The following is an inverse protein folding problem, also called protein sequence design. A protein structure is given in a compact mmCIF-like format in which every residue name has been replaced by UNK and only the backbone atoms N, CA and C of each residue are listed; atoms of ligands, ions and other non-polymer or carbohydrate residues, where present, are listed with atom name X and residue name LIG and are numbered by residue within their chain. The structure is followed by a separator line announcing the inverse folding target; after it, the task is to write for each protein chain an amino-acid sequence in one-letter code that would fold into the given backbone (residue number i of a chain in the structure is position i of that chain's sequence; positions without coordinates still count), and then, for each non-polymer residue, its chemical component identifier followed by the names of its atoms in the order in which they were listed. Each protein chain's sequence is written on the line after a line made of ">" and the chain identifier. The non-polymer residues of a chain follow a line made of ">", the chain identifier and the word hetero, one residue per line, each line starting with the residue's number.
data_IF_430089598619
#
_entry.id   IF_430089598619
#
_cell.length_a   1.000
_cell.length_b   1.000
_cell.length_c   1.000
_cell.angle_alpha   90.00
_cell.angle_beta   90.00
_cell.angle_gamma   90.00
#
_symmetry.space_group_name_H-M   'P 1'
#
loop_
_entity.id
_entity.type
_entity.pdbx_description
1 polymer ?
#
# COMPACT_ATOMS: atom_id res chain seq x y z
N UNK A 1 -15.03 -25.42 1.05
CA UNK A 1 -13.74 -24.79 1.72
C UNK A 1 -13.37 -23.87 0.89
N UNK A 2 -12.76 -24.01 -0.68
CA UNK A 2 -12.57 -23.06 -1.50
C UNK A 2 -13.32 -21.54 -1.35
N UNK A 3 -14.85 -21.23 -1.59
CA UNK A 3 -16.03 -19.87 -1.49
C UNK A 3 -15.82 -19.41 -0.35
N UNK A 4 -15.23 -19.88 1.18
CA UNK A 4 -15.25 -18.87 2.30
C UNK A 4 -14.02 -18.77 2.37
N UNK A 5 -12.63 -19.39 1.95
CA UNK A 5 -11.17 -18.60 1.97
C UNK A 5 -11.33 -17.54 1.04
N UNK A 6 -11.58 -17.80 -0.33
CA UNK A 6 -12.05 -16.75 -1.26
C UNK A 6 -12.56 -15.44 -0.97
N UNK A 7 -13.91 -15.88 -0.02
CA UNK A 7 -14.30 -14.90 0.43
C UNK A 7 -13.81 -13.79 1.83
N UNK A 8 -13.19 -14.29 2.56
CA UNK A 8 -12.47 -13.96 3.49
C UNK A 8 -10.98 -13.32 3.29
N UNK A 9 -10.81 -13.44 1.86
CA UNK A 9 -9.13 -12.80 1.33
C UNK A 9 -7.78 -13.11 1.89
N UNK A 10 -8.58 -14.35 2.22
CA UNK A 10 -7.27 -15.39 2.31
C UNK A 10 -6.13 -16.20 1.39
N UNK A 11 -6.69 -15.95 -0.01
CA UNK A 11 -6.42 -16.58 -1.21
C UNK A 11 -4.57 -16.35 -1.17
N UNK A 12 -4.70 -15.14 -0.63
CA UNK A 12 -2.73 -15.21 -0.52
C UNK A 12 -1.75 -16.41 -0.95
N UNK A 13 -2.27 -16.99 0.19
CA UNK A 13 -1.34 -18.55 0.80
C UNK A 13 -2.01 -19.50 -0.34
N UNK A 14 -2.63 -19.52 -1.51
CA UNK A 14 -2.77 -20.55 -2.21
C UNK A 14 -1.97 -19.37 -2.96
N UNK A 15 -1.68 -18.22 -3.82
CA UNK A 15 -1.03 -17.91 -4.32
C UNK A 15 0.57 -17.93 -4.03
N UNK A 16 0.50 -17.87 -3.34
CA UNK A 16 2.22 -18.42 -2.47
C UNK A 16 2.50 -19.88 -2.80
N UNK A 17 1.30 -20.60 -2.22
CA UNK A 17 1.68 -21.95 -2.48
C UNK A 17 1.73 -22.93 -3.69
N UNK A 18 1.76 -21.99 -4.60
CA UNK A 18 2.20 -22.64 -6.50
C UNK A 18 1.28 -23.03 -7.20
N UNK A 19 -0.40 -22.48 -7.12
CA UNK A 19 -0.40 -22.81 -8.46
C UNK A 19 -0.46 -21.03 -9.47
N UNK A 20 -0.19 -21.10 -10.17
CA UNK A 20 0.04 -19.78 -10.83
C UNK A 20 -1.51 -19.35 -10.99
N UNK A 21 -1.71 -18.48 -9.85
CA UNK A 21 -3.16 -18.13 -9.97
C UNK A 21 -4.06 -17.18 -10.73
N UNK A 22 -2.93 -17.43 -12.48
CA UNK A 22 -3.37 -16.98 -13.29
C UNK A 22 -2.88 -17.90 -14.60
N UNK A 23 -3.87 -19.01 -14.81
CA UNK A 23 -3.74 -19.97 -15.25
C UNK A 23 -4.40 -18.90 -16.59
N UNK A 24 -3.44 -18.76 -17.92
CA UNK A 24 -3.53 -18.11 -18.77
C UNK A 24 -5.25 -18.84 -19.64
N UNK A 25 -5.97 -17.81 -19.88
CA UNK A 25 -6.82 -18.12 -20.28
C UNK A 25 -7.07 -19.44 -21.66
N UNK A 26 -7.58 -20.42 -21.92
CA UNK A 26 -7.05 -21.30 -22.67
C UNK A 26 -7.31 -20.54 -24.13
N UNK A 27 -6.04 -20.62 -24.85
CA UNK A 27 -5.85 -19.68 -25.98
C UNK A 27 -7.35 -19.97 -27.31
N UNK A 28 -8.25 -19.11 -27.49
CA UNK A 28 -8.75 -19.19 -28.87
C UNK A 28 -7.97 -20.28 -29.79
N UNK A 29 -8.43 -20.47 -30.45
CA UNK A 29 -7.58 -21.06 -31.55
C UNK A 29 -6.71 -20.55 -32.08
N UNK A 30 -5.04 -21.08 -32.20
CA UNK A 30 -4.43 -20.39 -32.87
C UNK A 30 -4.66 -20.38 -34.51
N UNK A 31 -4.91 -19.16 -35.21
CA UNK A 31 -5.77 -19.00 -36.17
C UNK A 31 -4.10 -18.08 -37.12
N UNK A 32 -3.64 -18.88 -38.21
CA UNK A 32 -2.39 -18.59 -38.64
C UNK A 32 -3.43 -17.90 -39.96
N UNK A 33 -2.79 -16.48 -40.04
CA UNK A 33 -3.07 -15.89 -41.28
C UNK A 33 -3.45 -16.63 -43.16
N UNK A 34 -2.83 -17.47 -43.15
CA UNK A 34 -3.32 -18.71 -44.14
C UNK A 34 -4.63 -19.48 -43.66
N UNK A 35 -4.91 -19.94 -42.82
CA UNK A 35 -6.00 -20.54 -42.48
C UNK A 35 -7.59 -19.94 -42.08
N UNK A 36 -7.42 -18.41 -41.79
CA UNK A 36 -8.15 -17.13 -42.27
C UNK A 36 -8.54 -17.06 -43.39
N UNK A 37 -7.52 -17.10 -44.25
CA UNK A 37 -7.78 -16.78 -46.04
C UNK A 37 -8.60 -18.00 -46.10
N UNK A 38 -8.45 -18.92 -46.07
CA UNK A 38 -8.94 -20.15 -46.54
C UNK A 38 -10.38 -20.32 -45.92
N UNK A 39 -11.08 -20.25 -44.70
CA UNK A 39 -12.09 -19.66 -44.30
C UNK A 39 -13.01 -19.31 -44.95
N UNK A 40 -12.23 -17.49 -45.24
CA UNK A 40 -13.29 -16.67 -45.98
C UNK A 40 -12.44 -16.81 -47.54
N UNK A 41 -12.39 -17.60 -47.55
CA UNK A 41 -11.81 -17.74 -49.44
C UNK A 41 -13.26 -17.80 -50.41
N UNK A 42 -14.71 -18.66 -49.68
CA UNK A 42 -15.54 -18.94 -50.40
C UNK A 42 -16.71 -17.85 -49.92
N UNK A 43 -16.55 -16.97 -49.57
CA UNK A 43 -17.29 -15.92 -49.35
C UNK A 43 -17.34 -14.37 -50.62
N UNK A 44 -18.55 -14.24 -51.20
CA UNK A 44 -18.91 -14.07 -51.98
C UNK A 44 -20.34 -13.02 -51.94
N UNK A 45 -20.29 -11.31 -52.65
CA UNK A 45 -20.91 -10.58 -52.69
C UNK A 45 -21.57 -9.80 -50.99
N UNK A 46 -22.94 -9.89 -51.27
CA UNK A 46 -23.43 -9.54 -49.56
C UNK A 46 -22.76 -9.54 -48.07
N UNK A 47 -22.67 -11.28 -48.31
CA UNK A 47 -21.87 -12.32 -47.17
C UNK A 47 -20.68 -11.44 -46.50
N UNK A 48 -19.31 -11.42 -48.04
CA UNK A 48 -18.35 -10.96 -47.37
C UNK A 48 -18.46 -9.08 -46.78
N UNK A 49 -19.44 -8.53 -47.49
CA UNK A 49 -19.50 -7.14 -47.06
C UNK A 49 -20.06 -7.82 -45.68
N UNK A 50 -21.09 -8.21 -44.73
CA UNK A 50 -21.51 -8.40 -43.73
C UNK A 50 -20.36 -8.53 -42.87
N UNK A 51 -19.66 -9.81 -43.31
CA UNK A 51 -18.58 -10.47 -43.25
C UNK A 51 -17.22 -9.22 -42.34
N UNK A 52 -16.85 -8.37 -43.36
CA UNK A 52 -15.83 -7.55 -43.72
C UNK A 52 -16.71 -6.45 -42.13
N UNK A 53 -17.62 -6.19 -42.04
CA UNK A 53 -18.23 -5.11 -40.81
C UNK A 53 -18.45 -5.90 -39.89
N UNK A 54 -18.72 -7.08 -39.78
CA UNK A 54 -18.43 -7.77 -38.48
C UNK A 54 -17.09 -7.67 -37.74
N UNK A 55 -16.13 -8.06 -38.72
CA UNK A 55 -14.38 -8.21 -38.15
C UNK A 55 -14.36 -6.86 -37.68
N UNK A 56 -14.43 -5.56 -38.70
CA UNK A 56 -14.46 -4.28 -37.87
C UNK A 56 -14.65 -4.05 -36.69
N UNK A 57 -15.89 -4.45 -36.50
CA UNK A 57 -16.59 -4.07 -35.31
C UNK A 57 -15.99 -4.98 -34.58
N UNK A 58 -15.57 -6.19 -34.34
CA UNK A 58 -14.93 -7.12 -33.11
C UNK A 58 -13.79 -6.39 -33.00
N UNK A 59 -12.61 -5.96 -33.66
CA UNK A 59 -11.64 -5.58 -33.74
C UNK A 59 -11.87 -4.12 -32.71
N UNK A 60 -12.67 -3.57 -33.48
CA UNK A 60 -12.79 -2.13 -32.40
C UNK A 60 -13.66 -2.30 -30.84
N UNK A 61 -14.18 -3.78 -30.95
CA UNK A 61 -15.01 -3.83 -29.94
C UNK A 61 -13.53 -4.13 -28.52
N UNK A 62 -12.70 -4.71 -29.05
CA UNK A 62 -11.10 -5.34 -28.31
C UNK A 62 -10.39 -4.42 -28.04
N UNK A 63 -10.12 -3.26 -28.79
CA UNK A 63 -9.60 -2.19 -28.85
C UNK A 63 -10.38 -1.33 -27.61
N UNK A 64 -11.58 -1.31 -27.72
CA UNK A 64 -12.28 -0.60 -26.30
C UNK A 64 -12.35 -0.98 -25.37
N UNK A 65 -12.16 -2.37 -24.97
CA UNK A 65 -11.83 -3.43 -23.81
C UNK A 65 -10.38 -3.06 -23.36
N UNK A 66 -9.71 -2.96 -24.28
CA UNK A 66 -8.51 -2.70 -23.53
C UNK A 66 -8.27 -1.65 -22.98
N UNK A 67 -9.26 -0.65 -24.00
CA UNK A 67 -8.84 1.01 -23.01
C UNK A 67 -9.31 1.11 -21.72
N UNK A 68 -10.44 0.61 -21.75
CA UNK A 68 -11.23 -0.05 -20.55
C UNK A 68 -10.47 0.02 -19.33
N UNK A 69 -9.49 -1.55 -19.87
CA UNK A 69 -8.74 -2.53 -18.65
C UNK A 69 -7.39 -0.97 -18.08
N UNK A 70 -7.14 -0.38 -19.25
CA UNK A 70 -5.66 0.36 -19.04
C UNK A 70 -6.45 1.50 -17.77
N UNK A 71 -7.92 2.13 -18.29
CA UNK A 71 -8.15 3.58 -17.77
C UNK A 71 -8.84 2.94 -16.13
N UNK A 72 -8.96 1.17 -15.91
CA UNK A 72 -9.15 0.82 -14.77
C UNK A 72 -7.64 0.65 -14.20
N UNK A 73 -7.00 -0.02 -14.36
CA UNK A 73 -5.30 -0.04 -13.74
C UNK A 73 -4.76 1.22 -13.71
N UNK A 74 -5.02 2.57 -14.33
CA UNK A 74 -4.78 3.64 -14.29
C UNK A 74 -5.19 4.31 -12.48
N UNK A 75 -6.51 3.99 -12.76
CA UNK A 75 -7.43 4.33 -11.49
C UNK A 75 -7.16 3.44 -9.90
N UNK A 76 -6.71 2.35 -10.22
CA UNK A 76 -6.10 1.44 -9.07
C UNK A 76 -4.94 1.79 -8.73
N UNK A 77 -3.81 2.48 -9.82
CA UNK A 77 -2.58 2.99 -9.18
C UNK A 77 -3.04 4.41 -8.51
N UNK A 78 -3.60 5.04 -8.79
CA UNK A 78 -4.09 6.33 -8.33
C UNK A 78 -4.77 6.13 -7.01
N UNK A 79 -5.63 5.28 -6.99
CA UNK A 79 -6.51 5.17 -5.29
C UNK A 79 -4.87 4.39 -4.35
N UNK A 80 -4.21 3.76 -5.20
CA UNK A 80 -3.11 3.05 -4.19
C UNK A 80 -2.35 3.67 -3.70
N UNK A 81 -2.31 4.89 -4.47
CA UNK A 81 -0.98 5.91 -4.27
C UNK A 81 -1.38 6.93 -2.74
N UNK A 82 -2.91 6.95 -3.05
CA UNK A 82 -3.54 7.84 -2.11
C UNK A 82 -3.38 6.75 -0.61
N UNK A 83 -3.51 5.38 -0.87
CA UNK A 83 -3.18 4.03 0.36
C UNK A 83 -2.13 4.16 1.09
N UNK A 84 -1.44 4.38 0.00
CA UNK A 84 0.20 4.56 -0.01
C UNK A 84 0.68 5.50 1.27
N UNK A 85 -0.05 7.11 1.31
CA UNK A 85 0.00 8.35 1.61
C UNK A 85 -0.26 7.77 3.70
N UNK A 86 -1.57 7.53 3.48
CA UNK A 86 -2.69 7.03 4.87
C UNK A 86 -1.43 6.01 5.37
N UNK A 87 -0.75 5.07 4.82
CA UNK A 87 0.25 3.73 5.40
C UNK A 87 1.21 4.69 5.90
N UNK A 88 1.59 5.11 5.20
CA UNK A 88 3.07 6.39 5.63
C UNK A 88 2.68 7.24 7.08
N UNK A 89 2.00 7.93 6.83
CA UNK A 89 1.09 8.30 8.38
C UNK A 89 0.84 7.77 9.34
N UNK A 90 0.78 6.39 9.37
CA UNK A 90 0.06 5.34 10.29
C UNK A 90 2.00 4.75 10.56
N UNK A 91 2.58 4.81 9.96
CA UNK A 91 3.86 4.38 10.19
C UNK A 91 4.14 5.32 11.32
N UNK A 92 4.58 6.65 11.36
CA UNK A 92 4.73 8.05 11.97
C UNK A 92 4.48 7.42 13.42
N UNK A 93 3.49 7.21 13.45
CA UNK A 93 2.31 6.70 14.45
C UNK A 93 2.94 5.85 15.40
N UNK A 94 3.35 4.33 14.49
CA UNK A 94 4.10 3.41 14.65
C UNK A 94 5.76 3.19 15.96
N UNK A 95 5.98 4.42 14.89
CA UNK A 95 7.41 4.89 15.09
C UNK A 95 7.92 5.74 16.52
N UNK A 96 6.95 5.71 17.42
CA UNK A 96 7.43 5.95 19.06
C UNK A 96 7.42 5.27 19.94
N UNK A 97 9.49 5.15 19.39
CA UNK A 97 10.34 4.21 20.19
C UNK A 97 10.03 3.75 21.58
N UNK A 98 9.78 5.37 22.46
CA UNK A 98 9.83 5.33 24.08
C UNK A 98 8.38 4.65 24.39
N UNK A 99 7.76 4.20 23.60
CA UNK A 99 6.57 3.38 23.81
C UNK A 99 6.81 1.79 23.25
N UNK A 100 8.02 1.53 22.39
CA UNK A 100 8.18 -0.05 22.30
C UNK A 100 9.00 -0.50 23.17
N UNK A 101 8.45 -1.39 24.32
CA UNK A 101 8.28 -2.20 24.82
C UNK A 101 8.13 -3.03 24.18
N UNK A 102 8.99 -4.53 23.89
CA UNK A 102 9.03 -5.77 23.09
C UNK A 102 7.79 -6.05 23.43
N UNK A 103 6.53 -5.33 23.89
CA UNK A 103 4.83 -6.13 23.53
C UNK A 103 5.01 -7.44 22.44
N UNK A 104 4.17 -8.56 22.42
CA UNK A 104 4.37 -9.40 21.55
C UNK A 104 3.29 -8.46 20.24
N UNK A 105 2.10 -8.08 21.03
CA UNK A 105 1.21 -7.46 20.13
C UNK A 105 1.93 -5.63 19.06
N UNK A 106 2.65 -5.52 19.52
CA UNK A 106 3.40 -4.42 18.32
C UNK A 106 4.40 -5.45 17.26
N UNK A 107 5.24 -6.57 17.69
CA UNK A 107 5.70 -7.66 16.48
C UNK A 107 4.67 -7.72 15.63
N UNK A 108 3.54 -8.08 16.13
CA UNK A 108 2.09 -8.59 15.37
C UNK A 108 2.04 -7.35 14.39
N UNK A 109 1.39 -6.45 15.22
CA UNK A 109 1.35 -5.10 14.35
C UNK A 109 2.25 -4.61 13.21
N UNK A 110 3.67 -4.61 13.56
CA UNK A 110 4.66 -4.67 12.88
C UNK A 110 4.57 -5.67 11.52
N UNK A 111 4.35 -6.79 11.47
CA UNK A 111 4.23 -7.49 10.82
C UNK A 111 2.85 -7.56 9.86
N UNK A 112 1.83 -6.94 10.10
CA UNK A 112 0.96 -6.72 9.50
C UNK A 112 1.11 -5.81 8.43
N UNK A 113 1.69 -4.27 9.41
CA UNK A 113 2.13 -3.49 8.26
C UNK A 113 2.67 -3.99 7.42
N UNK A 114 3.96 -4.56 7.18
CA UNK A 114 4.87 -5.19 6.08
C UNK A 114 4.24 -5.73 5.39
N UNK A 115 3.03 -6.98 5.28
CA UNK A 115 2.32 -7.22 4.57
C UNK A 115 1.24 -6.49 3.73
N UNK A 116 0.77 -5.43 4.69
CA UNK A 116 0.14 -4.46 4.11
C UNK A 116 1.08 -3.61 2.75
N UNK A 117 2.39 -3.27 3.22
CA UNK A 117 2.88 -2.72 2.03
C UNK A 117 3.19 -3.56 0.84
N UNK A 118 3.96 -4.93 1.91
CA UNK A 118 3.92 -5.81 0.40
C UNK A 118 2.78 -6.18 -0.92
N UNK A 119 1.45 -6.25 -0.22
CA UNK A 119 0.42 -6.27 -0.68
C UNK A 119 0.15 -5.00 -1.76
N UNK A 120 0.42 -3.95 -1.39
CA UNK A 120 0.37 -2.77 -1.94
C UNK A 120 1.60 -2.81 -3.36
N UNK A 121 2.82 -3.00 -3.01
CA UNK A 121 3.90 -3.25 -3.70
C UNK A 121 3.19 -3.85 -4.68
N UNK A 122 2.76 -5.21 -5.06
CA UNK A 122 1.92 -6.12 -6.01
C UNK A 122 1.13 -6.02 -6.40
N UNK A 123 0.16 -4.93 -6.13
CA UNK A 123 -1.28 -4.48 -6.71
C UNK A 123 -0.31 -3.27 -7.30
N UNK A 124 0.53 -2.52 -7.27
CA UNK A 124 0.75 -1.75 -8.41
C UNK A 124 2.06 -2.18 -9.33
N UNK A 125 2.69 -3.51 -8.86
CA UNK A 125 3.45 -4.00 -9.77
C UNK A 125 2.42 -4.57 -10.88
N UNK A 126 2.05 -5.50 -10.54
CA UNK A 126 0.76 -5.87 -11.46
C UNK A 126 -0.44 -4.94 -12.48
N UNK A 127 -0.67 -3.67 -11.87
CA UNK A 127 -1.17 -2.70 -12.41
C UNK A 127 -0.26 -1.70 -13.46
N UNK A 128 0.83 -1.78 -12.73
CA UNK A 128 2.05 -1.21 -14.43
C UNK A 128 1.88 -2.03 -15.56
N UNK A 129 2.31 -3.57 -15.01
CA UNK A 129 2.11 -4.66 -16.05
C UNK A 129 1.08 -4.60 -17.25
N UNK A 130 -0.12 -4.05 -16.72
CA UNK A 130 -1.55 -3.59 -17.78
C UNK A 130 -1.20 -2.65 -18.38
N UNK A 131 -0.35 -1.79 -18.14
CA UNK A 131 -0.59 -0.30 -18.51
C UNK A 131 0.70 -0.16 -19.78
N UNK A 132 1.94 -1.36 -19.57
CA UNK A 132 3.26 -0.68 -20.00
C UNK A 132 3.24 -1.32 -21.69
N UNK A 133 3.42 -0.52 -22.73
CA UNK A 133 3.16 -0.72 -23.82
C UNK A 133 3.49 -1.10 -24.52
N UNK A 134 5.23 -1.35 -24.34
CA UNK A 134 6.45 -2.03 -24.81
C UNK A 134 6.25 -3.48 -24.90
N UNK A 135 6.10 -4.09 -24.12
CA UNK A 135 5.59 -5.64 -23.81
C UNK A 135 4.26 -6.23 -24.45
N UNK A 136 3.37 -5.21 -25.41
CA UNK A 136 1.92 -5.62 -26.21
C UNK A 136 2.00 -5.33 -27.20
N UNK A 137 2.30 -5.76 -28.23
CA UNK A 137 2.42 -5.53 -29.53
C UNK A 137 0.66 -5.88 -30.45
N UNK A 138 0.38 -4.70 -30.45
CA UNK A 138 -0.77 -4.85 -30.88
C UNK A 138 -0.77 -4.73 -32.43
N UNK A 139 -1.45 -6.00 -33.09
CA UNK A 139 -1.24 -6.44 -34.50
C UNK A 139 -2.51 -5.89 -35.02
N UNK A 140 -2.31 -4.91 -36.70
CA UNK A 140 -2.96 -4.32 -37.27
C UNK A 140 -2.33 -4.43 -39.20
N UNK A 141 -3.79 -4.62 -39.53
CA UNK A 141 -3.89 -4.79 -41.01
C UNK A 141 -2.42 -3.87 -41.63
N UNK A 142 -1.52 -4.89 -42.51
CA UNK A 142 -0.79 -3.99 -43.15
C UNK A 142 -0.64 -3.11 -43.70
N UNK A 143 -0.11 -1.72 -43.65
CA UNK A 143 -0.83 -0.71 -44.86
C UNK A 143 -0.06 -0.72 -46.06
N UNK A 144 1.37 -1.66 -45.92
CA UNK A 144 1.89 -2.14 -47.20
C UNK A 144 0.92 -2.88 -47.95
N UNK A 145 -0.08 -3.76 -47.48
CA UNK A 145 -0.87 -4.38 -48.31
C UNK A 145 -2.14 -3.22 -49.13
N UNK A 146 -2.25 -2.06 -48.78
CA UNK A 146 -2.97 -1.22 -49.60
C UNK A 146 -2.56 -1.21 -50.73
N UNK A 147 -1.47 -0.74 -50.81
CA UNK A 147 -0.46 -0.45 -52.42
C UNK A 147 -0.68 -2.16 -53.26
N UNK A 148 -0.03 -3.06 -52.69
CA UNK A 148 0.30 -4.35 -53.39
C UNK A 148 -1.24 -4.89 -53.60
N UNK A 149 -2.25 -4.56 -52.89
CA UNK A 149 -4.42 -4.86 -53.49
C UNK A 149 -4.65 -3.72 -54.28
N UNK A 150 -3.87 -2.88 -54.74
CA UNK A 150 -4.74 -1.96 -55.67
C UNK A 150 -4.67 -2.51 -56.87
N UNK A 151 -4.09 -3.45 -57.36
CA UNK A 151 -3.89 -4.45 -58.27
C UNK A 151 -4.81 -5.07 -58.67
N UNK A 152 -5.36 -5.69 -57.87
CA UNK A 152 -6.38 -7.21 -57.79
C UNK A 152 -7.72 -6.83 -57.74
N UNK A 153 -8.51 -7.82 -57.72
CA UNK A 153 -9.73 -7.63 -58.18
C UNK A 153 -10.83 -7.02 -56.70
N UNK A 154 -11.75 -6.28 -56.74
CA UNK A 154 -12.20 -5.52 -54.97
C UNK A 154 -12.75 -6.83 -54.28
N UNK A 155 -13.36 -7.96 -54.79
CA UNK A 155 -13.91 -8.84 -53.95
C UNK A 155 -12.39 -9.83 -53.44
N UNK A 156 -11.20 -9.73 -54.09
CA UNK A 156 -9.90 -10.43 -53.74
C UNK A 156 -9.36 -9.82 -52.16
N UNK A 157 -9.70 -8.14 -52.57
CA UNK A 157 -8.84 -6.91 -51.73
C UNK A 157 -9.84 -7.25 -50.79
N UNK A 158 -11.34 -7.52 -50.75
CA UNK A 158 -12.46 -7.41 -48.79
C UNK A 158 -11.84 -9.06 -48.32
N UNK A 159 -11.65 -9.80 -49.30
CA UNK A 159 -11.49 -11.13 -48.32
C UNK A 159 -10.42 -11.22 -47.90
N UNK A 160 -9.35 -10.63 -48.60
CA UNK A 160 -7.92 -10.52 -47.74
C UNK A 160 -8.04 -9.37 -46.49
N UNK A 161 -8.74 -8.48 -46.80
CA UNK A 161 -8.83 -7.79 -45.28
C UNK A 161 -9.86 -8.45 -44.52
N UNK A 162 -11.13 -9.00 -44.29
CA UNK A 162 -11.99 -9.67 -43.47
C UNK A 162 -10.60 -10.80 -43.00
N UNK A 163 -9.73 -11.52 -43.71
CA UNK A 163 -8.79 -12.33 -43.23
C UNK A 163 -7.80 -12.13 -42.38
N UNK A 164 -7.49 -10.46 -42.54
CA UNK A 164 -6.17 -9.68 -41.90
C UNK A 164 -6.74 -9.06 -40.29
N UNK A 165 -8.02 -8.70 -40.64
CA UNK A 165 -9.17 -8.07 -39.98
C UNK A 165 -9.25 -9.37 -37.92
N UNK A 166 -9.65 -10.16 -38.94
CA UNK A 166 -10.00 -11.46 -37.87
C UNK A 166 -8.90 -12.18 -37.10
N UNK A 167 -7.65 -12.48 -37.90
CA UNK A 167 -6.18 -12.41 -37.37
C UNK A 167 -5.95 -11.37 -36.43
N UNK A 168 -6.70 -10.01 -36.38
CA UNK A 168 -6.09 -9.10 -35.97
C UNK A 168 -6.19 -9.12 -34.52
N UNK A 169 -7.38 -8.96 -35.17
CA UNK A 169 -8.56 -9.79 -33.26
C UNK A 169 -8.31 -10.83 -33.04
N UNK A 170 -7.98 -11.98 -33.11
CA UNK A 170 -7.51 -12.72 -32.46
C UNK A 170 -6.32 -12.67 -31.63
N UNK A 171 -5.31 -12.14 -32.67
CA UNK A 171 -4.06 -11.76 -31.42
C UNK A 171 -4.15 -11.05 -30.36
N UNK A 172 -5.13 -9.90 -30.65
CA UNK A 172 -5.10 -8.65 -29.76
C UNK A 172 -5.94 -9.11 -28.70
N UNK A 173 -7.05 -10.13 -29.13
CA UNK A 173 -7.71 -10.54 -27.76
C UNK A 173 -6.46 -11.42 -26.59
N UNK A 174 -6.10 -12.31 -27.13
CA UNK A 174 -4.42 -13.20 -26.23
C UNK A 174 -3.99 -11.96 -25.49
N UNK A 175 -3.65 -10.42 -26.05
CA UNK A 175 -3.16 -9.54 -25.24
C UNK A 175 -4.11 -9.01 -24.35
N UNK A 176 -5.32 -8.73 -24.63
CA UNK A 176 -6.02 -8.09 -23.96
C UNK A 176 -6.96 -8.62 -22.51
N UNK A 177 -6.87 -10.24 -22.78
CA UNK A 177 -6.95 -11.21 -21.93
C UNK A 177 -6.08 -11.69 -20.78
N UNK A 178 -4.81 -11.15 -21.60
CA UNK A 178 -3.52 -11.27 -20.51
C UNK A 178 -3.54 -9.80 -19.63
N UNK A 179 -3.44 -8.69 -19.92
CA UNK A 179 -3.84 -7.64 -19.34
C UNK A 179 -5.20 -7.56 -18.49
N UNK A 180 -6.37 -8.25 -18.73
CA UNK A 180 -7.27 -8.67 -17.85
C UNK A 180 -6.95 -9.25 -16.75
N UNK A 181 -6.06 -10.51 -17.14
CA UNK A 181 -5.48 -11.14 -15.76
C UNK A 181 -4.39 -10.62 -14.73
N UNK A 182 -3.99 -9.86 -15.41
CA UNK A 182 -2.75 -8.91 -14.57
C UNK A 182 -3.74 -7.97 -13.61
N UNK A 183 -4.89 -7.24 -13.88
CA UNK A 183 -5.91 -6.44 -13.86
C UNK A 183 -6.94 -7.00 -12.61
N UNK A 184 -7.25 -8.13 -13.06
CA UNK A 184 -7.64 -8.97 -11.92
C UNK A 184 -6.90 -9.31 -10.63
N UNK A 185 -5.85 -9.90 -10.90
CA UNK A 185 -4.22 -10.26 -9.97
C UNK A 185 -3.88 -9.00 -9.35
N UNK A 186 -4.12 -7.56 -9.82
CA UNK A 186 -4.01 -6.55 -8.76
C UNK A 186 -5.01 -5.92 -8.10
N UNK A 187 -6.04 -6.02 -8.38
CA UNK A 187 -7.31 -6.25 -7.45
C UNK A 187 -7.63 -7.02 -6.35
N UNK A 188 -7.51 -8.35 -6.48
CA UNK A 188 -7.02 -9.07 -5.54
C UNK A 188 -6.37 -8.82 -4.40
N UNK A 189 -5.03 -8.23 -4.44
CA UNK A 189 -4.03 -7.40 -3.89
C UNK A 189 -4.30 -6.64 -3.40
N UNK A 190 -4.99 -5.28 -4.17
CA UNK A 190 -5.52 -4.36 -3.37
C UNK A 190 -6.44 -4.74 -2.58
N UNK A 191 -7.62 -5.40 -2.67
CA UNK A 191 -8.72 -6.33 -1.38
C UNK A 191 -8.16 -6.60 -0.61
N UNK A 192 -7.12 -7.39 -0.84
CA UNK A 192 -6.39 -7.88 0.59
C UNK A 192 -5.40 -6.71 1.48
N UNK A 193 -4.61 -5.67 0.67
CA UNK A 193 -4.29 -4.84 1.17
C UNK A 193 -5.40 -3.70 2.43
N UNK A 194 -6.57 -3.81 2.21
CA UNK A 194 -7.71 -3.43 2.62
C UNK A 194 -7.86 -3.90 4.28
N UNK A 195 -8.05 -5.53 3.71
CA UNK A 195 -8.96 -5.85 4.53
C UNK A 195 -7.21 -5.81 5.39
N UNK A 196 -6.57 -6.39 5.67
CA UNK A 196 -5.22 -6.22 6.32
C UNK A 196 -4.95 -4.79 6.96
N UNK A 197 -4.95 -3.79 6.04
CA UNK A 197 -5.28 -2.63 6.95
C UNK A 197 -6.69 -2.72 8.03
N UNK A 198 -7.09 -3.04 7.99
CA UNK A 198 -8.64 -2.84 8.67
C UNK A 198 -8.31 -4.09 9.75
N UNK A 199 -8.00 -5.18 9.75
CA UNK A 199 -7.26 -6.06 10.99
C UNK A 199 -6.34 -5.25 11.52
N UNK A 200 -5.14 -4.53 10.96
CA UNK A 200 -4.42 -3.54 11.92
C UNK A 200 -4.95 -2.47 12.81
N UNK A 201 -6.04 -1.94 11.61
CA UNK A 201 -6.37 -0.58 12.57
C UNK A 201 -7.34 -1.55 14.26
N UNK A 202 -7.46 -2.62 13.63
CA UNK A 202 -8.86 -2.84 14.56
C UNK A 202 -7.64 -3.59 15.68
N UNK A 203 -6.80 -4.01 15.52
CA UNK A 203 -6.14 -5.01 16.23
C UNK A 203 -4.89 -3.37 17.42
N UNK A 204 -4.85 -2.24 16.94
CA UNK A 204 -4.23 -0.93 16.98
C UNK A 204 -5.41 -0.34 18.50
N UNK A 205 -6.94 -0.44 17.68
CA UNK A 205 -8.16 0.02 18.47
C UNK A 205 -8.09 -0.31 20.10
N UNK A 206 -8.28 -1.97 19.64
CA UNK A 206 -8.42 -3.16 20.96
C UNK A 206 -7.20 -2.72 22.03
N UNK A 207 -5.83 -2.22 21.56
CA UNK A 207 -4.58 -2.06 22.29
C UNK A 207 -4.54 -0.89 23.21
N UNK A 208 -5.29 0.13 22.52
CA UNK A 208 -5.33 1.21 22.86
C UNK A 208 -5.43 1.63 24.42
N UNK A 209 -6.92 1.24 25.11
CA UNK A 209 -7.17 0.74 26.38
C UNK A 209 -6.47 0.19 27.37
N UNK A 210 -5.64 -0.57 27.29
CA UNK A 210 -4.43 -0.94 28.11
C UNK A 210 -3.80 -0.20 28.32
N UNK A 211 -3.42 0.97 27.72
CA UNK A 211 -2.29 1.69 27.94
C UNK A 211 -2.29 2.94 29.10
N UNK A 212 -3.80 3.21 29.18
CA UNK A 212 -3.93 3.86 30.49
C UNK A 212 -4.16 3.15 31.44
N UNK A 213 -2.92 3.38 32.54
CA UNK A 213 -2.17 3.12 33.96
C UNK A 213 -1.08 4.30 34.09
N UNK A 214 -1.45 5.11 33.49
CA UNK A 214 -0.64 6.47 34.01
C UNK A 214 -1.10 6.55 35.23
N UNK A 215 -0.12 6.77 36.70
CA UNK A 215 -0.40 7.06 37.73
C UNK A 215 -1.35 8.12 37.87
N UNK A 216 -2.06 8.88 38.26
CA UNK A 216 -2.83 10.00 37.96
C UNK A 216 -1.57 11.17 39.10
N UNK A 217 -1.25 12.18 38.08
CA UNK A 217 -0.42 13.61 38.69
C UNK A 217 -1.17 13.64 39.55
N UNK A 218 -1.02 13.18 41.12
CA UNK A 218 -1.56 13.46 42.19
C UNK A 218 -1.00 12.60 43.17
N UNK A 219 0.04 11.95 42.79
CA UNK A 219 1.17 11.65 44.35
C UNK A 219 1.89 12.84 45.10
N UNK A 220 1.53 13.28 45.86
CA UNK A 220 2.14 14.81 46.38
C UNK A 220 3.54 14.26 45.79
N UNK A 221 4.28 14.97 45.18
CA UNK A 221 5.30 15.54 45.44
C UNK A 221 6.22 16.04 46.23
N UNK A 222 6.91 15.18 47.17
CA UNK A 222 7.25 16.25 48.14
C UNK A 222 8.12 17.58 47.80
N UNK A 223 7.13 18.75 48.20
CA UNK A 223 7.58 19.93 48.29
C UNK A 223 8.25 20.26 48.63
N UNK A 224 9.74 20.23 48.45
CA UNK A 224 10.81 20.74 49.53
C UNK A 224 10.67 22.57 49.51
N UNK A 225 9.99 22.95 50.55
CA UNK A 225 9.57 24.11 50.99
C UNK A 225 11.40 24.95 51.16
N UNK A 226 11.76 25.17 50.39
CA UNK A 226 12.98 26.38 50.55
C UNK A 226 12.36 27.64 51.24
N UNK A 227 12.25 27.88 52.56
CA UNK A 227 12.04 29.25 53.32
C UNK A 227 13.29 29.42 53.66
N UNK A 228 13.64 30.74 53.02
CA UNK A 228 14.47 31.49 52.82
C UNK A 228 14.31 32.60 54.01
N UNK A 229 14.94 32.72 55.49
CA UNK A 229 14.46 33.47 55.88
C UNK A 229 15.63 34.84 56.28
N UNK A 230 15.29 35.42 55.54
CA UNK A 230 16.42 37.08 55.71
C UNK A 230 15.73 37.79 56.97
N UNK A 231 17.08 37.65 57.81
CA UNK A 231 16.84 38.29 59.21
C UNK A 231 17.72 39.20 59.07
N UNK A 232 17.10 40.53 58.89
CA UNK A 232 17.88 41.72 58.80
C UNK A 232 18.25 42.11 60.34
N UNK A 233 19.86 41.90 60.00
CA UNK A 233 20.69 42.58 61.41
C UNK A 233 20.79 44.52 61.05
N UNK A 234 20.47 44.85 62.29
CA UNK A 234 20.64 46.52 62.69
C UNK A 234 21.98 46.60 62.62
N UNK A 235 22.86 47.39 61.73
CA UNK A 235 23.96 47.88 62.09
C UNK A 235 23.94 49.12 62.27
N UNK A 236 24.57 49.92 62.90
CA UNK A 236 24.81 51.36 62.80
C UNK A 236 25.73 51.79 61.94
N UNK A 237 25.23 52.95 61.47
CA UNK A 237 25.79 53.61 60.13
C UNK A 237 27.69 53.82 60.14
N UNK A 238 28.48 52.62 58.82
CA UNK A 238 29.39 53.29 58.44
C UNK A 238 29.33 52.19 56.88
N UNK A 239 29.25 52.26 55.76
CA UNK A 239 29.78 51.42 54.52
C UNK A 239 30.44 50.25 54.86
N UNK A 240 29.06 49.10 55.02
CA UNK A 240 29.82 47.81 54.01
C UNK A 240 28.56 47.40 53.72
N UNK A 241 28.85 46.48 52.15
CA UNK A 241 27.66 45.94 51.89
C UNK A 241 26.97 44.90 52.55
N UNK A 242 25.62 44.66 52.64
CA UNK A 242 25.14 43.29 53.35
C UNK A 242 25.44 41.91 52.38
N UNK A 243 26.67 40.95 53.45
CA UNK A 243 26.65 39.95 52.43
C UNK A 243 25.38 38.64 53.05
N UNK A 244 24.53 38.49 52.41
CA UNK A 244 23.53 37.35 52.56
C UNK A 244 24.28 36.16 52.92
N UNK A 245 23.71 35.78 54.21
CA UNK A 245 24.25 34.37 54.72
C UNK A 245 23.08 33.47 54.47
N UNK A 246 23.14 32.86 53.73
CA UNK A 246 22.28 31.34 53.42
C UNK A 246 21.76 30.23 54.19
N UNK A 247 20.86 30.47 55.12
CA UNK A 247 20.62 28.82 55.64
C UNK A 247 19.84 28.10 55.30
N UNK A 248 20.40 26.98 55.04
CA UNK A 248 19.41 26.00 53.94
C UNK A 248 19.00 25.06 55.34
N UNK A 249 17.62 25.36 55.82
CA UNK A 249 16.76 24.49 56.86
C UNK A 249 16.21 23.58 56.46
N UNK A 250 16.41 22.04 56.18
CA UNK A 250 16.38 20.62 55.94
C UNK A 250 15.31 20.26 56.53
N UNK A 251 13.88 20.30 56.76
CA UNK A 251 12.81 19.54 57.04
C UNK A 251 13.15 18.08 57.32
N UNK A 252 13.58 17.44 58.92
CA UNK A 252 13.65 16.50 58.62
C UNK A 252 12.75 15.69 59.48
N UNK A 253 11.59 15.63 58.58
CA UNK A 253 10.32 14.71 58.89
C UNK A 253 10.52 13.21 58.69
N UNK A 254 10.81 12.98 59.76
CA UNK A 254 11.35 11.12 60.13
C UNK A 254 9.43 10.63 59.84
N UNK A 255 9.21 9.58 59.15
CA UNK A 255 8.69 8.39 59.29
C UNK A 255 9.04 7.41 60.38
N UNK A 256 8.51 7.55 60.90
CA UNK A 256 9.01 6.10 62.17
C UNK A 256 8.41 5.02 61.11
N UNK A 257 9.68 4.36 60.58
CA UNK A 257 9.61 3.50 59.98
C UNK A 257 10.89 1.95 60.75
N UNK A 258 10.20 1.21 61.47
CA UNK A 258 10.93 0.30 61.44
C UNK A 258 12.69 -0.02 61.00
N UNK A 259 13.97 0.21 61.09
CA UNK A 259 15.12 -0.16 60.77
C UNK A 259 15.05 -1.52 60.32
N UNK A 260 15.03 -1.89 58.67
CA UNK A 260 15.68 -3.03 58.35
C UNK A 260 16.91 -2.36 57.31
N UNK A 261 18.13 -2.64 57.91
CA UNK A 261 19.33 -1.34 58.28
C UNK A 261 19.88 -2.38 56.26
N UNK A 262 19.64 -1.26 54.80
CA UNK A 262 20.47 -1.23 53.91
C UNK A 262 21.39 -0.02 54.05
N UNK A 263 22.40 0.29 54.22
CA UNK A 263 22.92 1.52 54.02
C UNK A 263 23.16 1.88 52.94
N UNK A 264 22.39 2.76 52.15
CA UNK A 264 22.48 3.51 51.00
C UNK A 264 23.05 4.78 50.94
N UNK A 265 23.98 5.85 50.11
CA UNK A 265 24.79 6.85 50.15
C UNK A 265 23.97 8.33 50.39
N UNK A 266 24.50 8.70 51.34
CA UNK A 266 23.72 10.26 51.14
C UNK A 266 23.85 11.10 49.98
N UNK A 267 22.88 11.32 48.84
CA UNK A 267 22.70 12.83 48.02
C UNK A 267 23.93 13.94 48.58
N UNK A 268 25.00 13.70 47.58
CA UNK A 268 26.09 15.66 48.15
C UNK A 268 25.02 16.30 47.01
N UNK A 269 24.74 17.34 47.32
CA UNK A 269 23.56 18.74 46.96
C UNK A 269 25.30 19.80 46.73
N UNK A 270 25.16 19.91 45.25
CA UNK A 270 26.24 20.88 45.28
C UNK A 270 25.09 22.06 44.99
N UNK A 271 24.83 23.46 45.25
CA UNK A 271 24.80 24.58 44.81
C UNK A 271 25.95 25.73 44.84
N UNK A 272 25.65 25.80 42.51
CA UNK A 272 26.66 26.73 42.35
C UNK A 272 25.41 27.84 41.84
N UNK A 273 25.56 29.22 42.74
CA UNK A 273 25.68 30.08 42.54
C UNK A 273 26.11 30.84 41.08
N UNK A 274 25.73 31.19 40.07
CA UNK A 274 26.31 32.08 39.08
C UNK A 274 26.14 33.46 39.58
N UNK A 275 26.96 34.35 39.02
CA UNK A 275 27.20 35.45 39.14
C UNK A 275 25.89 36.19 38.15
#
# INVERSE_FOLDING_TARGET
>A
MSKVIERLGLDWFVILVGKPAFEDAPLPYFITLSEARERFGDLEGEKLDDALEYCDELLRREENRSDKIESKAFTLIGITGIATGFITGFAALLLDRDKLALAPILILAAALYVLVVLSLMFTIYLAVKVVTVGDYIFTYPSANDILELSKASLQYVKRERVASLFFSFAQNQRVVNRKATYLGGAQLWFRNSVVLLLALTLLLALYAPFKSSTPAPGAPVPTVGLTVTVQPTAAPTDTLQPTPTLTVVVPTDTPTATPTATARPSPTITVTLTP
#
